data_IF_167329552618
#
_entry.id   IF_167329552618
#
_cell.length_a   1.000
_cell.length_b   1.000
_cell.length_c   1.000
_cell.angle_alpha   90.00
_cell.angle_beta   90.00
_cell.angle_gamma   90.00
#
_symmetry.space_group_name_H-M   'P 1'
#
loop_
_entity.id
_entity.type
_entity.pdbx_description
1 polymer ?
#
# COMPACT_ATOMS: atom_id res chain seq x y z
N UNK A 1 -87.39 -8.41 -42.36
CA UNK A 1 -88.32 -7.66 -41.59
C UNK A 1 -88.06 -9.04 -40.69
N UNK A 2 -87.85 -8.79 -39.17
CA UNK A 2 -88.40 -10.01 -38.24
C UNK A 2 -87.12 -10.98 -37.58
N UNK A 3 -86.40 -10.19 -37.36
CA UNK A 3 -85.10 -10.39 -35.70
C UNK A 3 -86.22 -11.36 -34.72
N UNK A 4 -85.45 -12.39 -34.50
CA UNK A 4 -85.59 -12.55 -32.87
C UNK A 4 -84.48 -13.98 -32.38
N UNK A 5 -83.04 -13.71 -32.14
CA UNK A 5 -83.69 -14.34 -30.58
C UNK A 5 -82.54 -15.49 -30.33
N UNK A 6 -80.79 -15.45 -29.75
CA UNK A 6 -80.86 -15.50 -28.73
C UNK A 6 -80.75 -16.77 -27.78
N UNK A 7 -80.10 -17.26 -27.12
CA UNK A 7 -79.81 -18.36 -26.26
C UNK A 7 -79.20 -19.50 -26.33
N UNK A 8 -77.69 -19.47 -25.99
CA UNK A 8 -77.04 -19.46 -24.90
C UNK A 8 -77.58 -21.24 -24.29
N UNK A 9 -76.05 -21.92 -24.09
CA UNK A 9 -76.02 -23.17 -23.31
C UNK A 9 -75.58 -24.24 -24.45
N UNK A 10 -74.61 -23.82 -25.07
CA UNK A 10 -73.49 -25.42 -25.73
C UNK A 10 -71.97 -24.97 -24.79
N UNK A 11 -71.66 -24.51 -24.62
CA UNK A 11 -70.76 -24.10 -24.22
C UNK A 11 -69.99 -24.96 -23.04
N UNK A 12 -70.42 -26.39 -23.25
CA UNK A 12 -69.52 -27.68 -22.86
C UNK A 12 -70.03 -28.51 -23.60
N UNK A 13 -68.92 -29.36 -24.29
CA UNK A 13 -68.93 -30.60 -24.40
C UNK A 13 -68.90 -30.95 -26.20
N UNK A 14 -68.31 -30.05 -26.80
CA UNK A 14 -67.49 -29.74 -28.73
C UNK A 14 -66.66 -28.98 -28.55
N UNK A 15 -64.77 -29.44 -28.74
CA UNK A 15 -63.53 -29.03 -29.26
C UNK A 15 -62.81 -29.59 -28.22
N UNK A 16 -62.75 -30.93 -27.21
CA UNK A 16 -62.24 -31.39 -26.23
C UNK A 16 -61.31 -32.72 -27.49
N UNK A 17 -61.26 -32.08 -28.53
CA UNK A 17 -60.74 -32.88 -29.89
C UNK A 17 -59.48 -32.21 -30.67
N UNK A 18 -59.40 -31.00 -30.31
CA UNK A 18 -58.20 -29.79 -30.83
C UNK A 18 -57.49 -30.52 -30.10
N UNK A 19 -57.24 -30.92 -28.92
CA UNK A 19 -56.23 -30.70 -28.23
C UNK A 19 -55.37 -32.48 -27.94
N UNK A 20 -54.87 -32.62 -29.57
CA UNK A 20 -54.10 -33.85 -29.46
C UNK A 20 -53.68 -34.20 -31.02
N UNK A 21 -53.54 -32.52 -31.54
CA UNK A 21 -52.75 -32.67 -33.59
C UNK A 21 -51.53 -31.29 -32.95
N UNK A 22 -51.36 -30.67 -31.81
CA UNK A 22 -50.36 -29.24 -31.55
C UNK A 22 -48.58 -30.38 -30.93
N UNK A 23 -49.00 -31.31 -30.62
CA UNK A 23 -47.49 -32.00 -29.82
C UNK A 23 -46.86 -32.64 -30.84
N UNK A 24 -46.51 -32.15 -32.25
CA UNK A 24 -44.79 -32.68 -32.63
C UNK A 24 -44.54 -31.62 -33.52
N UNK A 25 -43.73 -30.81 -33.23
CA UNK A 25 -42.85 -30.27 -33.47
C UNK A 25 -42.00 -28.55 -32.62
N UNK A 26 -41.09 -28.64 -32.02
CA UNK A 26 -40.26 -27.84 -31.10
C UNK A 26 -39.53 -28.36 -30.53
N UNK A 27 -38.79 -29.24 -30.36
CA UNK A 27 -36.79 -30.31 -29.82
C UNK A 27 -35.83 -29.68 -30.36
N UNK A 28 -35.84 -28.66 -31.29
CA UNK A 28 -34.05 -28.34 -31.99
C UNK A 28 -33.80 -27.17 -32.39
N UNK A 29 -33.00 -26.53 -31.59
CA UNK A 29 -32.77 -25.49 -31.43
C UNK A 29 -33.38 -24.12 -30.16
N UNK A 30 -32.94 -24.39 -29.17
CA UNK A 30 -33.02 -23.21 -28.21
C UNK A 30 -31.72 -23.21 -27.53
N UNK A 31 -30.22 -22.79 -27.81
CA UNK A 31 -29.01 -22.54 -27.32
C UNK A 31 -28.70 -20.94 -27.81
N UNK A 32 -29.54 -19.88 -27.33
CA UNK A 32 -29.15 -18.49 -27.24
C UNK A 32 -27.57 -18.33 -27.41
N UNK A 33 -27.30 -17.89 -28.34
CA UNK A 33 -25.60 -17.55 -28.33
C UNK A 33 -25.49 -16.73 -26.95
N UNK A 34 -24.77 -16.87 -26.38
CA UNK A 34 -24.63 -15.78 -25.05
C UNK A 34 -24.68 -16.60 -23.55
N UNK A 35 -25.51 -17.60 -23.97
CA UNK A 35 -25.68 -18.18 -22.29
C UNK A 35 -24.36 -18.18 -21.38
N UNK A 36 -23.44 -18.68 -21.65
CA UNK A 36 -21.89 -18.40 -21.22
C UNK A 36 -21.37 -16.74 -21.31
N UNK A 37 -21.97 -15.89 -22.04
CA UNK A 37 -21.70 -14.42 -21.64
C UNK A 37 -21.66 -13.87 -20.32
N UNK A 38 -20.68 -14.20 -19.45
CA UNK A 38 -20.58 -13.73 -18.06
C UNK A 38 -20.51 -12.41 -18.55
N UNK A 39 -21.68 -11.09 -17.85
CA UNK A 39 -20.69 -9.49 -18.05
C UNK A 39 -19.35 -9.26 -17.45
N UNK A 40 -18.22 -8.56 -18.24
CA UNK A 40 -17.55 -8.77 -17.58
C UNK A 40 -17.09 -7.32 -16.31
N UNK A 41 -17.15 -7.75 -15.19
CA UNK A 41 -17.49 -6.79 -14.61
C UNK A 41 -16.30 -6.08 -14.44
N UNK A 42 -16.03 -4.57 -14.52
CA UNK A 42 -15.54 -3.48 -14.18
C UNK A 42 -14.84 -3.50 -12.76
N UNK A 43 -13.98 -2.96 -13.12
CA UNK A 43 -12.72 -2.41 -12.26
C UNK A 43 -13.65 -1.25 -11.24
N UNK A 44 -14.47 -0.81 -11.71
CA UNK A 44 -15.30 0.37 -10.98
C UNK A 44 -16.47 -0.36 -9.77
N UNK A 45 -16.79 -1.41 -10.77
CA UNK A 45 -17.85 -1.73 -9.93
C UNK A 45 -17.27 -2.59 -8.34
N UNK A 46 -16.10 -3.44 -9.16
CA UNK A 46 -15.63 -3.68 -7.68
C UNK A 46 -14.93 -2.64 -6.45
N UNK A 47 -14.74 -1.62 -7.50
CA UNK A 47 -13.89 -0.65 -6.20
C UNK A 47 -14.94 0.21 -5.45
N UNK A 48 -16.24 0.27 -6.15
CA UNK A 48 -17.15 0.67 -5.22
C UNK A 48 -18.33 -0.37 -4.49
N UNK A 49 -17.97 -1.48 -4.52
CA UNK A 49 -18.42 -2.77 -3.58
C UNK A 49 -17.28 -3.05 -2.60
N UNK A 50 -16.25 -2.82 -2.98
CA UNK A 50 -15.25 -2.68 -1.60
C UNK A 50 -15.53 -1.67 -0.72
N UNK A 51 -16.01 -0.29 -1.27
CA UNK A 51 -15.98 0.70 -0.42
C UNK A 51 -17.18 0.91 0.27
N UNK A 52 -18.71 -0.04 -0.10
CA UNK A 52 -19.71 0.31 0.44
C UNK A 52 -19.89 -0.28 1.11
N UNK A 53 -19.30 -1.76 1.67
CA UNK A 53 -18.96 -2.78 2.66
C UNK A 53 -19.96 -3.49 3.17
N UNK A 54 -20.40 -4.11 2.42
CA UNK A 54 -21.76 -5.17 2.03
C UNK A 54 -21.52 -5.84 3.11
N UNK A 55 -23.06 -5.42 3.87
CA UNK A 55 -23.69 -5.91 5.18
C UNK A 55 -24.18 -7.85 4.96
N UNK A 56 -22.84 -8.47 5.41
CA UNK A 56 -23.07 -9.96 4.96
C UNK A 56 -21.60 -10.39 5.33
N UNK A 57 -20.26 -9.81 5.47
CA UNK A 57 -19.09 -10.24 5.39
C UNK A 57 -18.82 -10.94 6.83
N UNK A 58 -19.22 -11.75 7.62
CA UNK A 58 -18.76 -12.85 8.84
C UNK A 58 -17.25 -12.49 8.56
N UNK A 59 -16.41 -12.07 9.49
CA UNK A 59 -15.27 -11.82 9.82
C UNK A 59 -14.56 -13.53 9.54
N UNK A 60 -13.74 -13.90 9.10
CA UNK A 60 -13.05 -14.95 9.51
C UNK A 60 -12.57 -15.10 10.58
N UNK A 61 -12.64 -15.58 11.82
CA UNK A 61 -12.30 -16.28 13.03
C UNK A 61 -10.80 -16.02 13.52
N UNK A 62 -10.28 -15.05 13.95
CA UNK A 62 -8.78 -14.30 14.16
C UNK A 62 -8.54 -15.78 15.29
N UNK A 63 -6.82 -15.69 14.29
CA UNK A 63 -6.31 -17.14 14.54
C UNK A 63 -5.87 -16.42 16.35
N UNK A 64 -5.88 -16.85 17.63
CA UNK A 64 -5.39 -16.58 18.42
C UNK A 64 -4.12 -17.38 18.62
N UNK A 65 -3.26 -16.90 18.76
CA UNK A 65 -1.41 -16.69 19.06
C UNK A 65 -1.62 -16.66 20.73
N UNK A 66 -1.91 -18.31 21.15
CA UNK A 66 -1.02 -18.36 22.76
C UNK A 66 0.20 -18.35 22.74
N UNK A 67 0.32 -16.99 23.89
CA UNK A 67 1.51 -17.38 24.23
C UNK A 67 1.83 -17.38 25.62
N UNK A 68 2.26 -18.57 26.05
CA UNK A 68 2.23 -18.81 27.35
C UNK A 68 2.79 -18.23 28.43
N UNK A 69 2.30 -17.85 29.62
CA UNK A 69 2.86 -16.86 30.78
C UNK A 69 4.09 -17.68 31.48
N UNK A 70 5.44 -17.17 31.25
CA UNK A 70 6.20 -17.43 32.56
C UNK A 70 6.76 -16.12 32.83
N UNK A 71 6.46 -15.12 33.78
CA UNK A 71 6.87 -14.24 34.20
C UNK A 71 7.96 -14.74 34.93
N UNK A 72 9.33 -14.51 34.80
CA UNK A 72 10.26 -14.18 36.19
C UNK A 72 11.15 -13.12 35.65
N UNK A 73 11.32 -12.29 36.68
CA UNK A 73 11.90 -11.03 36.70
C UNK A 73 13.44 -11.15 36.93
N UNK A 74 13.88 -10.62 35.81
CA UNK A 74 15.35 -10.92 35.92
C UNK A 74 16.04 -9.67 36.07
N UNK A 75 16.67 -9.56 37.10
CA UNK A 75 17.38 -8.35 37.50
C UNK A 75 18.07 -7.45 36.63
N UNK A 76 18.33 -6.37 36.86
CA UNK A 76 19.09 -5.10 35.92
C UNK A 76 20.66 -4.87 36.29
N UNK A 77 21.41 -5.70 35.52
CA UNK A 77 22.65 -5.27 35.44
C UNK A 77 23.27 -4.10 34.50
N UNK A 78 23.99 -2.91 34.50
CA UNK A 78 24.06 -2.26 33.71
C UNK A 78 25.01 -1.75 32.48
N UNK A 79 25.76 -3.24 32.47
CA UNK A 79 26.61 -3.13 31.27
C UNK A 79 26.16 -4.00 29.77
N UNK A 80 25.00 -4.38 29.93
CA UNK A 80 24.38 -5.39 29.19
C UNK A 80 22.97 -4.28 27.98
N UNK A 81 23.26 -3.09 28.17
CA UNK A 81 22.48 -2.27 27.87
C UNK A 81 22.83 -1.64 26.56
N UNK A 82 23.78 -2.13 26.27
CA UNK A 82 24.66 -1.15 24.73
C UNK A 82 24.25 -2.37 23.75
N UNK A 83 24.66 -3.48 23.75
CA UNK A 83 24.68 -4.35 23.32
C UNK A 83 23.75 -5.02 22.32
N UNK A 84 22.13 -4.95 23.41
CA UNK A 84 21.04 -5.56 23.00
C UNK A 84 20.99 -4.16 22.29
N UNK A 85 21.19 -3.05 22.20
CA UNK A 85 20.50 -1.74 20.92
C UNK A 85 20.73 -1.72 19.64
N UNK A 86 22.22 -2.81 19.09
CA UNK A 86 22.55 -3.16 17.75
C UNK A 86 21.39 -4.10 17.16
N UNK A 87 20.21 -4.77 18.08
CA UNK A 87 19.85 -5.88 17.81
C UNK A 87 18.27 -5.70 18.40
N UNK A 88 17.97 -4.21 18.92
CA UNK A 88 16.59 -3.75 18.20
C UNK A 88 16.72 -3.18 16.84
N UNK A 89 16.67 -4.75 15.96
CA UNK A 89 15.78 -4.60 14.87
C UNK A 89 14.71 -3.99 14.85
N UNK A 90 15.42 -2.90 14.45
CA UNK A 90 14.35 -1.59 14.21
C UNK A 90 13.33 -2.38 13.33
N UNK A 91 11.99 -2.55 14.57
CA UNK A 91 11.10 -3.47 14.50
C UNK A 91 10.11 -3.01 12.51
N UNK A 92 9.98 -1.45 12.35
CA UNK A 92 9.64 -1.57 11.43
C UNK A 92 10.64 -1.72 9.90
N UNK A 93 11.61 -1.98 9.61
CA UNK A 93 12.73 -2.18 9.08
C UNK A 93 13.24 -3.79 8.32
N UNK A 94 12.12 -4.59 8.99
CA UNK A 94 12.94 -6.00 8.85
C UNK A 94 12.98 -6.52 7.66
N UNK A 95 12.07 -5.46 6.74
CA UNK A 95 12.36 -5.80 5.51
C UNK A 95 12.50 -4.56 4.44
N UNK A 96 13.44 -4.39 3.29
CA UNK A 96 13.50 -3.05 2.88
C UNK A 96 11.50 -2.46 2.73
N UNK A 97 11.96 -0.95 2.93
CA UNK A 97 10.58 -0.54 2.69
C UNK A 97 10.95 1.02 1.88
N UNK A 98 10.08 1.47 1.22
CA UNK A 98 10.13 2.69 0.33
C UNK A 98 8.57 3.49 0.68
N UNK A 99 9.24 5.09 0.92
CA UNK A 99 9.12 5.99 2.09
C UNK A 99 8.60 7.17 0.68
N UNK A 100 7.41 7.46 0.27
CA UNK A 100 7.48 8.59 -0.61
C UNK A 100 6.29 9.83 0.44
N UNK A 101 6.82 11.08 -0.12
CA UNK A 101 6.48 12.39 0.61
C UNK A 101 6.80 13.89 -0.29
N UNK A 102 6.86 14.47 -0.13
CA UNK A 102 6.90 15.82 -0.91
C UNK A 102 7.08 17.07 0.64
N UNK A 103 8.50 17.13 0.36
CA UNK A 103 8.87 18.40 1.67
C UNK A 103 9.74 19.50 0.78
N UNK A 104 9.35 20.90 1.41
CA UNK A 104 9.95 22.41 1.39
C UNK A 104 11.87 22.01 0.33
N UNK A 105 12.09 22.82 -0.58
CA UNK A 105 13.52 22.96 -0.86
C UNK A 105 14.25 23.57 0.49
N UNK A 106 15.05 23.23 1.14
CA UNK A 106 15.77 23.28 2.43
C UNK A 106 16.68 23.92 1.64
N UNK A 107 17.03 24.08 0.32
CA UNK A 107 18.93 24.07 -0.23
C UNK A 107 18.49 25.11 -0.87
N UNK A 108 19.32 25.91 -1.04
CA UNK A 108 19.75 27.40 -1.26
C UNK A 108 19.92 27.91 -3.04
N UNK A 109 18.66 26.78 -3.63
CA UNK A 109 18.53 26.79 -4.90
C UNK A 109 17.12 27.55 -5.14
N UNK A 110 17.29 29.42 -5.44
CA UNK A 110 16.41 29.95 -5.52
C UNK A 110 15.10 29.30 -6.09
N UNK A 111 15.77 28.32 -7.32
CA UNK A 111 14.33 27.89 -8.73
C UNK A 111 13.28 26.89 -8.29
N UNK A 112 13.65 26.38 -6.76
CA UNK A 112 13.41 25.31 -6.00
C UNK A 112 12.14 25.03 -5.77
N UNK A 113 10.84 25.32 -5.74
CA UNK A 113 9.38 25.23 -5.06
C UNK A 113 9.01 24.08 -3.88
N UNK A 114 9.41 22.89 -4.27
CA UNK A 114 9.42 21.60 -3.51
C UNK A 114 10.03 20.73 -4.21
N UNK A 115 10.07 19.56 -3.53
CA UNK A 115 11.21 18.30 -4.37
C UNK A 115 10.01 17.19 -2.96
N UNK A 116 10.17 16.14 -4.51
CA UNK A 116 9.64 14.94 -4.28
C UNK A 116 10.52 13.87 -3.67
N UNK A 117 10.47 13.38 -2.51
CA UNK A 117 11.31 12.29 -2.14
C UNK A 117 11.13 10.70 -2.05
N UNK A 118 11.49 9.90 -2.79
CA UNK A 118 11.40 8.60 -2.83
C UNK A 118 12.38 7.91 -1.67
N UNK A 119 12.50 7.58 -0.69
CA UNK A 119 13.73 7.17 0.29
C UNK A 119 12.92 5.36 0.42
N UNK A 120 14.27 5.12 0.17
CA UNK A 120 13.92 2.91 0.16
C UNK A 120 15.45 2.71 1.48
N UNK A 121 14.72 2.49 2.61
CA UNK A 121 15.59 1.77 4.04
C UNK A 121 15.30 0.19 3.70
N UNK A 122 16.88 -0.14 3.57
CA UNK A 122 17.27 -1.71 3.93
C UNK A 122 17.51 -1.98 5.25
N UNK A 123 17.27 -3.20 5.24
CA UNK A 123 17.21 -4.15 6.41
C UNK A 123 18.82 -4.18 6.97
N UNK A 124 19.75 -3.85 6.09
CA UNK A 124 21.32 -3.81 5.96
C UNK A 124 22.01 -2.44 6.10
N UNK A 125 21.05 -1.57 6.73
CA UNK A 125 21.49 -0.02 7.37
C UNK A 125 21.53 0.87 5.83
N UNK A 126 21.51 -0.12 4.78
CA UNK A 126 21.72 1.01 3.57
C UNK A 126 20.46 2.12 3.36
N UNK A 127 20.65 2.92 2.79
CA UNK A 127 19.33 3.92 1.87
C UNK A 127 19.66 3.97 0.95
N UNK A 128 18.65 4.39 0.14
CA UNK A 128 18.84 4.97 -1.64
C UNK A 128 17.24 6.14 -1.31
N UNK A 129 17.40 6.95 -1.84
CA UNK A 129 16.50 7.89 -1.89
C UNK A 129 16.63 8.39 -4.01
N UNK A 130 15.94 8.75 -3.88
CA UNK A 130 15.68 9.79 -5.29
C UNK A 130 14.93 11.05 -5.17
N UNK A 131 15.47 11.80 -5.50
CA UNK A 131 14.91 13.56 -4.61
C UNK A 131 14.41 14.11 -6.66
N UNK A 132 13.02 14.55 -6.48
CA UNK A 132 12.99 14.98 -7.73
C UNK A 132 12.81 16.67 -7.30
N UNK A 133 13.47 17.43 -7.69
CA UNK A 133 13.73 19.05 -7.50
C UNK A 133 12.27 19.49 -8.76
N UNK A 134 11.32 20.25 -7.80
CA UNK A 134 9.94 20.67 -9.18
C UNK A 134 10.85 22.45 -8.57
N UNK A 135 10.20 22.95 -10.14
CA UNK A 135 11.11 24.08 -9.96
C UNK A 135 9.59 25.33 -10.86
N UNK A 136 9.66 26.34 -10.99
CA UNK A 136 8.30 26.98 -11.07
C UNK A 136 8.38 27.04 -12.72
N UNK A 137 8.87 26.48 -13.64
CA UNK A 137 8.57 26.20 -15.16
C UNK A 137 8.59 24.89 -15.25
N UNK A 138 8.12 24.35 -14.48
CA UNK A 138 8.07 22.69 -14.83
C UNK A 138 9.04 22.08 -15.11
N UNK A 139 10.47 22.89 -14.52
CA UNK A 139 12.02 22.01 -14.99
C UNK A 139 11.73 21.30 -13.62
N UNK A 140 12.23 20.24 -14.27
CA UNK A 140 12.55 18.78 -13.24
C UNK A 140 13.82 18.60 -13.20
N UNK A 141 15.29 18.26 -11.49
CA UNK A 141 15.78 17.94 -11.30
C UNK A 141 15.69 16.52 -10.85
N UNK A 142 16.34 15.38 -10.82
CA UNK A 142 16.35 13.93 -10.56
C UNK A 142 17.93 13.86 -9.90
N UNK A 143 17.95 14.02 -8.37
CA UNK A 143 19.02 13.17 -7.93
C UNK A 143 18.79 12.14 -6.83
N UNK A 144 19.94 11.41 -7.32
CA UNK A 144 19.81 10.10 -6.68
C UNK A 144 21.05 10.15 -5.48
N UNK A 145 20.45 9.60 -4.32
CA UNK A 145 21.34 9.77 -3.20
C UNK A 145 21.69 8.15 -2.52
N UNK A 146 22.63 8.22 -1.94
CA UNK A 146 22.71 6.56 -0.89
C UNK A 146 23.43 7.26 0.55
N UNK A 147 23.91 5.50 1.14
CA UNK A 147 24.49 5.98 2.51
C UNK A 147 24.01 5.27 3.23
N UNK A 148 24.53 5.03 4.73
CA UNK A 148 24.15 4.72 5.59
C UNK A 148 23.24 4.80 6.58
N UNK A 149 22.51 4.40 7.15
CA UNK A 149 21.09 4.69 8.00
C UNK A 149 21.34 4.08 9.55
N UNK A 150 21.05 4.63 10.37
CA UNK A 150 21.66 3.96 11.81
C UNK A 150 20.47 4.85 12.82
N UNK A 151 20.69 4.12 13.91
CA UNK A 151 19.42 4.28 14.75
C UNK A 151 20.12 5.43 15.92
N UNK A 152 19.61 7.01 16.49
CA UNK A 152 20.15 7.46 17.40
C UNK A 152 18.99 8.12 18.48
N UNK A 153 17.76 6.91 18.42
CA UNK A 153 16.63 7.32 19.77
C UNK A 153 15.84 6.08 19.39
N UNK A 154 15.42 5.94 20.24
CA UNK A 154 14.48 4.72 20.64
C UNK A 154 13.08 4.88 21.13
N UNK A 155 12.75 5.96 21.83
CA UNK A 155 11.11 6.72 22.25
C UNK A 155 11.32 8.61 21.72
N UNK A 156 10.76 8.82 20.37
CA UNK A 156 10.56 7.60 19.70
C UNK A 156 11.57 7.50 18.79
N UNK A 157 11.27 6.19 17.83
CA UNK A 157 12.22 5.42 17.26
C UNK A 157 13.19 6.78 16.36
N UNK A 158 13.93 6.84 16.40
CA UNK A 158 14.51 7.92 14.90
C UNK A 158 15.84 7.38 14.61
N UNK A 159 16.09 7.73 13.37
CA UNK A 159 17.29 7.32 12.72
C UNK A 159 17.87 8.63 11.82
N UNK A 160 19.02 8.56 11.73
CA UNK A 160 19.75 9.47 10.77
C UNK A 160 20.02 8.74 9.65
N UNK A 161 20.18 9.77 8.48
CA UNK A 161 20.61 8.87 7.28
C UNK A 161 21.69 10.19 6.77
N UNK A 162 23.08 9.04 6.83
CA UNK A 162 24.53 9.29 6.76
C UNK A 162 24.91 9.43 5.34
N UNK A 163 25.33 10.31 4.58
CA UNK A 163 26.14 9.53 3.06
C UNK A 163 27.78 9.14 2.98
N UNK A 164 28.05 8.85 2.17
CA UNK A 164 29.73 8.10 2.45
C UNK A 164 30.76 8.78 2.76
N UNK A 165 30.47 10.65 3.36
CA UNK A 165 31.50 11.50 3.80
C UNK A 165 30.77 11.69 5.21
N UNK A 166 30.14 10.64 5.29
CA UNK A 166 29.51 11.11 7.44
C UNK A 166 28.74 12.16 7.25
N UNK A 167 28.56 12.92 6.15
CA UNK A 167 27.56 13.87 6.08
C UNK A 167 26.07 13.89 6.05
N UNK A 168 25.63 14.41 7.08
CA UNK A 168 24.03 14.04 7.82
C UNK A 168 23.46 14.23 6.25
N UNK A 169 22.88 13.45 6.07
CA UNK A 169 21.63 13.78 4.91
C UNK A 169 20.23 14.11 5.73
N UNK A 170 19.28 13.51 6.50
CA UNK A 170 18.34 13.57 7.01
C UNK A 170 18.53 13.02 8.57
N UNK A 171 17.59 13.46 9.88
CA UNK A 171 17.04 13.20 10.52
C UNK A 171 15.67 12.76 10.72
N UNK A 172 15.22 11.37 10.83
CA UNK A 172 13.93 10.94 10.72
C UNK A 172 13.62 10.11 11.99
N UNK A 173 11.95 10.56 12.31
CA UNK A 173 11.60 9.67 13.43
C UNK A 173 10.35 8.84 12.66
N UNK A 174 10.51 7.40 13.58
CA UNK A 174 8.73 6.99 13.01
C UNK A 174 7.70 7.46 13.83
N UNK A 175 6.82 7.50 13.14
CA UNK A 175 5.31 7.75 13.86
C UNK A 175 4.89 6.64 14.10
N UNK A 176 5.07 5.35 13.12
CA UNK A 176 4.37 4.16 13.20
C UNK A 176 5.31 3.49 11.82
N UNK A 177 4.99 2.23 12.13
CA UNK A 177 5.87 1.52 10.90
C UNK A 177 5.25 1.78 9.37
N UNK A 178 4.50 2.52 9.36
CA UNK A 178 4.49 3.41 7.60
C UNK A 178 4.99 4.65 7.33
N UNK A 179 4.72 5.78 8.37
CA UNK A 179 4.90 7.05 8.41
C UNK A 179 6.35 7.68 9.25
N UNK A 180 6.92 7.97 8.25
CA UNK A 180 8.38 8.55 9.01
C UNK A 180 7.94 10.77 8.92
N UNK A 181 7.96 10.89 10.11
CA UNK A 181 8.14 12.36 10.24
C UNK A 181 9.52 12.82 10.00
N UNK A 182 9.82 13.71 9.17
CA UNK A 182 11.30 14.30 8.59
C UNK A 182 11.02 15.58 9.87
N UNK A 183 12.53 15.19 10.74
CA UNK A 183 13.09 16.15 11.82
C UNK A 183 14.14 17.30 11.16
N UNK A 184 14.62 16.97 10.39
CA UNK A 184 15.68 17.68 10.07
C UNK A 184 16.12 17.07 8.54
N UNK A 185 16.66 18.13 7.50
CA UNK A 185 17.11 17.87 5.81
C UNK A 185 18.02 18.66 6.00
N UNK A 186 19.29 17.77 5.36
CA UNK A 186 20.54 18.77 5.48
C UNK A 186 20.72 19.61 6.59
N UNK A 187 20.77 19.09 8.14
CA UNK A 187 20.91 19.75 9.29
C UNK A 187 19.92 21.12 9.55
N UNK A 188 19.02 20.72 8.55
CA UNK A 188 18.05 22.33 8.58
C UNK A 188 16.67 22.04 9.36
N UNK A 189 16.33 22.52 10.03
CA UNK A 189 14.76 22.17 10.42
C UNK A 189 13.47 22.23 9.66
N UNK A 190 12.78 21.84 9.04
CA UNK A 190 11.61 22.20 7.87
C UNK A 190 10.45 23.25 8.96
N UNK A 191 9.96 24.56 8.61
CA UNK A 191 9.04 25.39 8.99
C UNK A 191 8.00 24.24 9.80
N UNK A 192 7.20 23.80 8.79
CA UNK A 192 5.60 23.03 9.07
C UNK A 192 6.27 21.53 9.22
N UNK A 193 5.22 20.74 9.76
CA UNK A 193 5.36 19.05 10.03
C UNK A 193 5.60 18.47 8.43
N UNK A 194 6.39 17.38 8.00
CA UNK A 194 6.27 17.11 6.85
C UNK A 194 6.62 15.51 7.37
N UNK A 195 6.13 14.31 6.70
CA UNK A 195 5.85 12.83 6.26
C UNK A 195 6.04 12.44 5.10
N UNK A 196 7.08 11.59 4.92
CA UNK A 196 6.98 10.49 4.38
C UNK A 196 6.27 9.41 4.74
N UNK A 197 5.31 8.27 3.53
CA UNK A 197 4.41 7.57 4.10
C UNK A 197 4.75 5.97 2.79
N UNK A 198 4.79 4.90 3.71
CA UNK A 198 5.12 3.80 3.24
C UNK A 198 4.38 3.38 1.55
N UNK A 199 5.14 3.36 0.77
CA UNK A 199 4.23 2.56 -0.76
C UNK A 199 4.57 1.30 -0.07
N UNK A 200 3.36 0.56 -1.02
CA UNK A 200 3.13 -1.36 -1.29
C UNK A 200 4.41 -1.44 -2.45
N UNK A 201 4.88 -0.99 -2.89
CA UNK A 201 6.21 -1.31 -3.57
C UNK A 201 7.51 -1.04 -3.29
N UNK A 202 8.51 -1.38 -3.39
CA UNK A 202 9.76 -1.13 -3.43
C UNK A 202 10.47 -0.66 -4.78
N UNK A 203 10.56 0.87 -4.74
CA UNK A 203 11.36 1.62 -5.77
C UNK A 203 12.06 1.14 -5.94
N UNK A 204 13.15 0.67 -7.10
CA UNK A 204 14.09 -0.28 -7.37
C UNK A 204 15.34 0.88 -7.34
N UNK A 205 15.25 2.10 -7.60
CA UNK A 205 16.05 3.16 -8.12
C UNK A 205 17.85 2.62 -8.44
N UNK A 206 17.54 1.63 -9.08
CA UNK A 206 19.08 0.94 -9.64
C UNK A 206 19.90 1.82 -10.93
N UNK A 207 18.96 2.80 -11.40
CA UNK A 207 19.35 3.50 -12.83
C UNK A 207 19.59 4.50 -12.79
N UNK A 208 19.98 5.19 -11.69
CA UNK A 208 20.90 5.84 -11.01
C UNK A 208 22.17 6.15 -11.07
N UNK A 209 22.99 6.83 -11.77
CA UNK A 209 24.63 7.12 -11.53
C UNK A 209 24.93 7.19 -10.18
N UNK A 210 26.12 6.33 -9.80
CA UNK A 210 27.02 6.52 -8.33
C UNK A 210 26.26 6.19 -7.49
N UNK A 211 25.62 4.92 -7.87
CA UNK A 211 24.81 4.54 -6.82
C UNK A 211 25.33 3.17 -7.07
N UNK A 212 26.13 2.18 -5.65
CA UNK A 212 27.05 1.32 -5.47
C UNK A 212 27.12 0.51 -4.18
N UNK A 213 26.92 -0.93 -3.99
CA UNK A 213 26.75 -1.48 -2.92
C UNK A 213 27.75 -0.62 -1.59
N UNK A 214 27.32 -0.75 -0.54
CA UNK A 214 27.58 0.28 0.59
C UNK A 214 27.92 -0.70 1.33
N UNK A 215 29.35 -0.81 1.96
CA UNK A 215 29.60 -1.52 3.94
C UNK A 215 29.20 -0.42 4.79
N UNK A 216 27.76 -0.54 5.05
CA UNK A 216 26.99 -0.20 6.15
C UNK A 216 27.34 -0.57 7.82
N UNK A 217 28.33 -1.79 7.72
CA UNK A 217 28.75 -2.53 8.73
C UNK A 217 29.25 -1.55 9.64
N UNK A 218 28.59 -0.88 11.36
CA UNK A 218 29.23 -0.50 12.26
C UNK A 218 30.66 -1.04 12.72
N UNK A 219 31.50 0.34 12.89
CA UNK A 219 32.92 -0.23 12.99
C UNK A 219 33.02 -0.99 14.54
N UNK A 220 33.23 -2.63 14.53
CA UNK A 220 33.76 -3.00 15.54
C UNK A 220 34.09 -2.29 16.86
N UNK A 221 33.23 -2.18 17.86
CA UNK A 221 34.05 -1.23 19.33
C UNK A 221 34.96 -1.40 19.50
N UNK A 222 36.39 -1.61 19.73
CA UNK A 222 37.54 -1.44 20.16
C UNK A 222 37.49 -0.80 21.90
#
# INVERSE_FOLDING_TARGET
MSSLALFSRHSAKLLGAAMLAVLVSGCAQQQQAGYYAQPQDTTETDARNHAQGGHGTRAPSQIQLGFGNTASAQTNTPAEAANANAIIQVRPLKEAKTFLGTVPCIAQDASCMASRISLTLAPDQQWRARTVLLGASGSERTIAQQGCWRVVGTQPLRIVLQMAGDATKANLSFINDNVLRVNLINDTAPTLDYHLTRQADIDPIDDAPGLHNLDCTPPAAQ
#
